data_IF_374677292042
#
_entry.id   IF_374677292042
#
_cell.length_a   1.000
_cell.length_b   1.000
_cell.length_c   1.000
_cell.angle_alpha   90.00
_cell.angle_beta   90.00
_cell.angle_gamma   90.00
#
_symmetry.space_group_name_H-M   'P 1'
#
loop_
_entity.id
_entity.type
_entity.pdbx_description
1 polymer ?
#
# COMPACT_ATOMS: atom_id res chain seq x y z
N UNK A 1 -7.49 10.82 6.68
CA UNK A 1 -8.18 10.67 5.44
C UNK A 1 -9.27 9.72 4.99
N UNK A 2 -10.30 9.46 3.94
CA UNK A 2 -11.01 8.54 3.84
C UNK A 2 -10.63 7.31 3.00
N UNK A 3 -11.17 6.38 2.66
CA UNK A 3 -10.87 5.21 1.65
C UNK A 3 -10.66 5.86 0.67
N UNK A 4 -11.34 6.55 -0.21
CA UNK A 4 -11.31 7.19 -1.63
C UNK A 4 -9.75 8.09 -1.67
N UNK A 5 -9.53 8.55 -0.43
CA UNK A 5 -8.26 9.08 -0.83
C UNK A 5 -6.87 8.63 -0.63
N UNK A 6 -7.27 8.00 0.80
CA UNK A 6 -5.89 6.48 0.50
C UNK A 6 -6.00 5.96 -0.59
N UNK A 7 -7.11 5.26 -1.21
CA UNK A 7 -6.95 4.43 -2.60
C UNK A 7 -6.54 5.42 -3.89
N UNK A 8 -7.05 6.47 -4.05
CA UNK A 8 -6.35 7.44 -5.23
C UNK A 8 -4.73 7.60 -4.49
N UNK A 9 -4.66 7.81 -3.50
CA UNK A 9 -3.02 8.32 -2.99
C UNK A 9 -2.18 6.45 -3.53
N UNK A 10 -2.90 5.47 -3.19
CA UNK A 10 -2.10 4.47 -3.55
C UNK A 10 -1.59 4.18 -4.86
N UNK A 11 -2.89 4.33 -5.85
CA UNK A 11 -2.95 4.44 -7.18
C UNK A 11 -1.89 5.25 -7.79
N UNK A 12 -1.52 6.47 -7.46
CA UNK A 12 -0.88 7.50 -7.90
C UNK A 12 0.34 7.22 -7.31
N UNK A 13 0.98 6.25 -6.38
CA UNK A 13 2.83 6.12 -5.98
C UNK A 13 2.52 4.55 -6.31
N UNK A 14 2.36 4.23 -7.10
CA UNK A 14 2.63 2.88 -7.90
C UNK A 14 1.84 1.61 -7.55
N UNK A 15 0.64 1.50 -6.56
CA UNK A 15 0.15 0.48 -6.16
C UNK A 15 -0.74 0.41 -7.31
N UNK A 16 -1.26 -0.57 -7.47
CA UNK A 16 -2.73 -1.14 -8.67
C UNK A 16 -3.91 -2.50 -7.85
N UNK A 17 -4.45 -2.30 -8.53
CA UNK A 17 -5.97 -2.97 -7.40
C UNK A 17 -5.34 -4.95 -7.93
N UNK A 18 -5.32 -5.51 -7.08
CA UNK A 18 -5.02 -6.76 -7.18
C UNK A 18 -5.88 -7.63 -6.20
N UNK A 19 -6.52 -8.49 -6.44
CA UNK A 19 -7.72 -8.55 -6.14
C UNK A 19 -8.85 -8.35 -5.21
N UNK A 20 -8.86 -6.83 -5.91
CA UNK A 20 -9.93 -5.99 -5.22
C UNK A 20 -9.32 -5.44 -3.92
N UNK A 21 -7.76 -5.15 -3.87
CA UNK A 21 -7.30 -4.06 -3.10
C UNK A 21 -6.03 -3.24 -3.95
N UNK A 22 -6.16 -2.55 -3.04
CA UNK A 22 -4.65 -1.69 -3.17
C UNK A 22 -3.41 -2.30 -3.40
N UNK A 23 -2.73 -2.57 -3.96
CA UNK A 23 -1.67 -3.71 -3.84
C UNK A 23 -0.12 -3.03 -4.34
N UNK A 24 1.21 -3.45 -3.85
CA UNK A 24 2.47 -3.83 -4.40
C UNK A 24 2.30 -4.86 -4.40
N UNK A 25 3.31 -5.64 -5.94
CA UNK A 25 3.83 -6.54 -6.27
C UNK A 25 5.57 -6.32 -6.48
N UNK A 26 5.65 -7.95 -6.56
CA UNK A 26 7.48 -7.66 -7.83
C UNK A 26 7.59 -7.28 -8.63
N UNK A 27 8.18 -6.58 -9.08
CA UNK A 27 8.62 -6.53 -10.70
C UNK A 27 8.35 -7.78 -11.78
N UNK A 28 9.33 -8.83 -10.88
CA UNK A 28 8.87 -10.10 -11.92
C UNK A 28 7.69 -10.63 -11.33
N UNK A 29 6.56 -10.49 -11.00
CA UNK A 29 5.68 -11.43 -10.78
C UNK A 29 4.68 -10.25 -10.64
N UNK A 30 4.01 -9.38 -11.37
CA UNK A 30 3.33 -8.01 -11.22
C UNK A 30 1.78 -8.32 -11.05
N UNK A 31 1.61 -9.38 -11.27
CA UNK A 31 -0.05 -9.89 -10.54
C UNK A 31 -0.20 -10.44 -9.21
N UNK A 32 1.11 -10.81 -8.39
CA UNK A 32 0.85 -11.42 -7.14
C UNK A 32 1.37 -10.31 -6.45
N UNK A 33 0.08 -9.52 -5.17
CA UNK A 33 0.61 -9.02 -4.44
C UNK A 33 1.50 -9.56 -3.55
N UNK A 34 2.40 -8.66 -2.79
CA UNK A 34 2.98 -8.86 -1.54
C UNK A 34 2.81 -8.12 -0.56
N UNK A 35 2.03 -6.80 -0.97
CA UNK A 35 1.73 -6.07 0.30
C UNK A 35 0.22 -5.46 -0.44
N UNK A 36 -0.30 -5.30 0.32
CA UNK A 36 -2.15 -4.80 0.46
C UNK A 36 -2.57 -3.98 1.12
N UNK A 37 -3.38 -3.29 0.55
CA UNK A 37 -4.29 -1.99 1.73
C UNK A 37 -5.44 -2.92 1.94
N UNK A 38 -5.81 -3.07 3.15
CA UNK A 38 -7.23 -3.20 3.31
C UNK A 38 -7.92 -2.35 3.92
N UNK A 39 -9.05 -1.51 3.08
CA UNK A 39 -9.68 -0.43 3.30
C UNK A 39 -11.34 -1.19 3.71
N UNK A 40 -11.40 -0.92 5.20
CA UNK A 40 -12.56 -1.74 5.97
C UNK A 40 -13.29 -0.32 6.77
N UNK A 41 -14.39 -0.32 6.57
CA UNK A 41 -15.78 0.63 7.37
C UNK A 41 -14.80 2.05 7.87
N UNK A 42 -14.37 1.65 8.60
CA UNK A 42 -13.32 2.93 9.42
C UNK A 42 -11.88 3.04 9.50
N UNK A 43 -11.32 1.78 9.13
CA UNK A 43 -9.93 1.40 9.62
C UNK A 43 -9.48 1.12 8.34
N UNK A 44 -8.21 1.44 7.80
CA UNK A 44 -7.33 0.82 6.94
C UNK A 44 -6.39 0.40 7.81
N UNK A 45 -6.05 -0.89 6.77
CA UNK A 45 -4.58 -2.19 7.59
C UNK A 45 -4.06 -1.84 6.41
N UNK A 46 -2.68 -2.30 6.63
CA UNK A 46 -1.27 -2.66 5.55
C UNK A 46 -1.09 -4.07 5.82
N UNK A 47 -1.51 -4.77 5.38
CA UNK A 47 -0.81 -6.21 5.32
C UNK A 47 0.27 -7.12 4.15
N UNK A 48 1.14 -7.85 5.02
CA UNK A 48 2.30 -8.50 3.87
C UNK A 48 1.94 -10.13 4.08
N UNK A 49 1.68 -10.17 2.51
CA UNK A 49 2.45 -12.05 2.46
C UNK A 49 3.31 -12.51 3.00
N UNK A 50 2.87 -13.55 3.65
CA UNK A 50 4.35 -13.93 3.43
C UNK A 50 4.90 -15.45 2.80
N UNK A 51 5.85 -16.05 3.08
CA UNK A 51 6.45 -16.96 1.89
C UNK A 51 5.61 -18.02 1.71
N UNK A 52 4.56 -18.77 2.61
CA UNK A 52 3.71 -19.75 2.84
C UNK A 52 1.99 -19.08 2.76
N UNK A 53 1.98 -17.89 1.81
CA UNK A 53 1.14 -17.03 1.39
C UNK A 53 -0.49 -16.50 1.94
N UNK A 54 -0.06 -16.78 3.60
CA UNK A 54 -0.42 -16.05 4.83
C UNK A 54 -0.17 -14.45 4.61
N UNK A 55 -1.65 -13.61 4.53
CA UNK A 55 -1.68 -12.43 5.12
C UNK A 55 -1.20 -12.18 6.20
N UNK A 56 -0.60 -11.30 6.61
CA UNK A 56 -0.01 -10.69 8.08
C UNK A 56 -0.73 -8.97 8.33
N UNK A 57 -1.14 -8.87 9.07
CA UNK A 57 -1.46 -7.18 9.37
C UNK A 57 -0.38 -6.92 10.05
N UNK A 58 0.02 -5.91 9.67
CA UNK A 58 1.89 -5.74 10.29
C UNK A 58 1.41 -3.84 10.71
N UNK A 59 0.30 -3.26 10.50
CA UNK A 59 0.02 -1.56 10.90
C UNK A 59 -1.89 -1.34 10.37
N UNK A 60 -2.38 -1.04 11.42
CA UNK A 60 -3.76 -0.57 10.95
C UNK A 60 -3.52 0.55 11.68
N UNK A 61 -4.93 1.69 11.42
CA UNK A 61 -5.10 3.01 11.62
C UNK A 61 -6.82 3.30 11.52
N UNK A 62 -7.59 4.12 12.37
CA UNK A 62 -8.63 4.77 12.01
C UNK A 62 -8.48 5.80 10.95
N UNK A 63 -9.05 5.77 10.10
CA UNK A 63 -9.60 6.58 8.81
C UNK A 63 -9.08 8.39 9.82
N UNK A 64 -9.91 8.75 10.81
CA UNK A 64 -9.69 9.89 11.48
C UNK A 64 -8.48 10.15 11.81
N UNK A 65 -7.56 9.29 12.41
CA UNK A 65 -6.20 9.45 13.06
C UNK A 65 -5.33 8.59 11.67
N UNK A 66 -5.08 9.02 10.53
CA UNK A 66 -4.58 9.18 9.09
C UNK A 66 -4.56 10.82 8.45
N UNK A 67 -3.18 11.23 8.59
CA UNK A 67 -3.59 12.32 8.01
C UNK A 67 -2.23 12.53 6.56
N UNK A 68 -2.13 13.47 5.67
CA UNK A 68 -0.93 13.29 4.94
C UNK A 68 -0.41 13.79 5.23
N UNK A 69 1.27 13.14 4.74
CA UNK A 69 2.42 14.28 4.85
C UNK A 69 2.38 15.34 4.09
N UNK A 70 2.56 16.30 4.84
CA UNK A 70 2.78 17.84 3.58
C UNK A 70 3.53 17.63 2.98
N UNK A 71 4.41 17.23 2.72
CA UNK A 71 5.09 17.05 1.89
C UNK A 71 5.32 16.11 0.82
N UNK A 72 4.62 15.13 1.22
CA UNK A 72 5.08 14.02 0.18
C UNK A 72 3.09 13.32 -0.36
N UNK A 73 2.12 13.82 0.48
CA UNK A 73 1.35 13.71 0.99
C UNK A 73 0.74 11.64 1.06
N UNK A 74 1.76 11.43 1.45
CA UNK A 74 1.90 9.92 2.32
C UNK A 74 1.14 9.97 3.48
N UNK A 75 0.09 8.90 3.85
CA UNK A 75 -0.62 9.26 5.07
C UNK A 75 0.29 7.92 5.95
N UNK A 76 0.24 9.21 6.72
CA UNK A 76 1.06 8.63 8.44
C UNK A 76 0.12 7.92 9.08
N UNK A 77 0.42 7.11 9.87
CA UNK A 77 0.18 6.25 10.88
C UNK A 77 -0.60 4.64 10.31
N UNK A 78 0.36 4.98 9.31
CA UNK A 78 -0.02 3.53 8.45
C UNK A 78 1.53 2.65 8.48
N UNK A 79 2.27 3.38 9.33
CA UNK A 79 3.33 2.44 9.31
C UNK A 79 4.52 1.99 7.91
N UNK A 80 4.02 3.26 7.18
CA UNK A 80 4.76 2.83 5.75
C UNK A 80 6.65 3.23 6.07
N UNK A 81 7.05 4.14 6.89
CA UNK A 81 7.67 4.45 6.94
C UNK A 81 9.05 3.35 7.96
N UNK A 82 7.97 2.42 8.77
CA UNK A 82 8.63 1.48 9.41
C UNK A 82 8.91 -0.08 8.64
N UNK A 83 8.29 0.04 7.79
CA UNK A 83 8.13 -1.25 6.53
C UNK A 83 9.72 -1.28 5.90
N UNK A 84 10.37 -2.17 6.17
CA UNK A 84 11.35 -2.42 5.21
C UNK A 84 11.37 -3.07 3.98
N UNK A 85 12.62 -2.17 3.46
CA UNK A 85 12.20 -1.88 1.49
C UNK A 85 10.64 -1.63 1.35
N UNK A 86 9.62 -1.39 1.69
CA UNK A 86 8.33 -0.69 1.25
C UNK A 86 8.60 0.42 -0.20
N UNK A 87 9.52 1.74 0.32
CA UNK A 87 9.76 2.61 -0.40
C UNK A 87 10.54 2.14 -1.77
N UNK A 88 11.69 1.21 -1.68
CA UNK A 88 12.02 0.61 -2.93
C UNK A 88 11.11 -0.16 -3.90
N UNK A 89 10.15 -0.48 -2.87
CA UNK A 89 8.68 -1.82 -3.77
C UNK A 89 8.17 -1.12 -4.54
N UNK A 90 7.66 0.59 -3.94
CA UNK A 90 6.69 1.88 -4.12
C UNK A 90 7.68 2.13 -5.48
N UNK A 91 8.76 2.36 -5.48
CA UNK A 91 9.45 3.23 -6.63
C UNK A 91 9.17 1.99 -7.71
N UNK A 92 9.85 1.09 -7.41
CA UNK A 92 9.59 -0.06 -8.47
C UNK A 92 8.43 -0.36 -9.40
N UNK A 93 7.40 -0.46 -8.46
CA UNK A 93 6.00 -0.79 -8.91
C UNK A 93 5.65 0.60 -9.93
N UNK A 94 5.90 1.63 -9.48
CA UNK A 94 5.88 2.75 -10.58
C UNK A 94 6.87 2.62 -11.52
N UNK A 95 8.05 3.21 -11.43
CA UNK A 95 8.89 2.47 -12.57
C UNK A 95 8.15 1.72 -13.59
N UNK A 96 7.91 0.40 -13.21
CA UNK A 96 7.31 -0.93 -13.82
C UNK A 96 5.37 -0.26 -14.74
N UNK A 97 5.04 1.03 -14.17
CA UNK A 97 4.08 1.43 -14.93
C UNK A 97 4.79 2.26 -15.97
N UNK A 98 5.74 2.58 -15.89
CA UNK A 98 6.30 3.61 -16.84
C UNK A 98 6.88 2.36 -18.28
N UNK A 99 7.61 2.03 -17.70
CA UNK A 99 8.62 1.16 -18.88
C UNK A 99 8.56 -0.21 -18.95
N UNK A 100 7.69 -1.10 -18.25
CA UNK A 100 7.06 -1.90 -18.14
C UNK A 100 8.20 -3.13 -17.87
#
# INVERSE_FOLDING_TARGET
MTNEEITMWALKNGWKMIGGFPSLSKPARPNEAIVRLVLKATVASVEIRKPAGKWEKVSSAKYKDITPDEDTAMPRGLGFVSISGLSKLMQDNRDNMVFG
#
